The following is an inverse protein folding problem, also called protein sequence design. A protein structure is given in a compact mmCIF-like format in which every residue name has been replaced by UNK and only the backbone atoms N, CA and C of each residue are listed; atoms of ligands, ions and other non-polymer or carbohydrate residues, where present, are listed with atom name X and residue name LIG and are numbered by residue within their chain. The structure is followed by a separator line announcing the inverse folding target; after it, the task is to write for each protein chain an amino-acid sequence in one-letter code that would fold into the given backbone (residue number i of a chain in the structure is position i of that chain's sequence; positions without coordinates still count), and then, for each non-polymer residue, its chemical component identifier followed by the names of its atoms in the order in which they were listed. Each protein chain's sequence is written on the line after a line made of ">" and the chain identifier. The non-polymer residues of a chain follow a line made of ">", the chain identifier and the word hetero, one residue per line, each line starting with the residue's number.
data_IF_150986344421
#
_entry.id   IF_150986344421
#
_cell.length_a   1.000
_cell.length_b   1.000
_cell.length_c   1.000
_cell.angle_alpha   90.00
_cell.angle_beta   90.00
_cell.angle_gamma   90.00
#
_symmetry.space_group_name_H-M   'P 1'
#
loop_
_entity.id
_entity.type
_entity.pdbx_description
1 polymer ?
#
# COMPACT_ATOMS: atom_id res chain seq x y z
N UNK A 1 4.95 -5.20 -11.56
CA UNK A 1 3.51 -4.67 -11.89
C UNK A 1 4.29 -3.00 -11.56
N UNK A 2 3.84 -2.11 -12.18
CA UNK A 2 4.36 -0.59 -12.45
C UNK A 2 3.42 0.24 -11.39
N UNK A 3 3.97 1.07 -10.19
CA UNK A 3 3.64 2.12 -9.14
C UNK A 3 3.41 3.29 -10.07
N UNK A 4 1.81 3.52 -9.81
CA UNK A 4 1.38 4.73 -10.71
C UNK A 4 0.90 6.04 -9.81
N UNK A 5 1.21 5.67 -8.36
CA UNK A 5 1.35 6.37 -7.42
C UNK A 5 2.54 6.96 -6.82
N UNK A 6 2.66 8.49 -6.91
CA UNK A 6 4.13 8.89 -5.78
C UNK A 6 4.40 8.25 -4.41
N UNK A 7 5.33 7.73 -3.96
CA UNK A 7 5.22 7.66 -2.92
C UNK A 7 5.19 8.27 -1.65
N UNK A 8 5.26 9.65 -2.19
CA UNK A 8 5.77 11.10 -1.14
C UNK A 8 4.36 11.50 -0.86
N UNK A 9 3.92 12.24 -2.20
CA UNK A 9 2.65 12.96 -1.81
C UNK A 9 1.12 12.27 -2.38
N UNK A 10 1.24 10.81 -2.73
CA UNK A 10 -0.20 9.74 -2.89
C UNK A 10 -0.88 10.35 -4.37
N UNK A 11 -0.02 11.22 -5.27
CA UNK A 11 -0.77 11.60 -6.56
C UNK A 11 -0.30 10.66 -7.60
N UNK A 12 -1.10 10.70 -7.99
CA UNK A 12 -0.88 10.18 -9.75
C UNK A 12 -0.32 11.05 -10.83
N UNK A 13 0.58 11.11 -11.68
CA UNK A 13 1.19 11.80 -12.87
C UNK A 13 2.45 11.14 -13.34
N UNK A 14 3.37 12.43 -13.90
CA UNK A 14 4.39 11.86 -14.52
C UNK A 14 5.37 11.37 -13.31
N UNK A 15 5.62 9.92 -13.45
CA UNK A 15 6.36 9.86 -12.14
C UNK A 15 7.91 8.81 -13.22
N UNK A 16 9.18 8.90 -12.33
CA UNK A 16 10.11 8.25 -12.11
C UNK A 16 9.57 7.11 -11.59
N UNK A 17 10.26 5.69 -11.68
CA UNK A 17 10.45 4.60 -11.45
C UNK A 17 11.64 4.50 -10.72
N UNK A 18 11.96 3.70 -9.35
CA UNK A 18 13.59 3.64 -9.02
C UNK A 18 13.27 2.01 -9.70
N UNK A 19 14.25 2.18 -10.01
CA UNK A 19 14.99 0.93 -10.61
C UNK A 19 15.78 -0.30 -9.91
N UNK A 20 15.98 0.36 -8.38
CA UNK A 20 16.35 -0.64 -7.18
C UNK A 20 15.35 -1.28 -6.65
N UNK A 21 15.71 -1.89 -5.53
CA UNK A 21 14.44 -2.43 -4.80
C UNK A 21 13.40 -2.36 -4.27
N UNK A 22 12.98 -1.14 -3.86
CA UNK A 22 11.97 -0.67 -4.26
C UNK A 22 10.88 -0.22 -4.74
N UNK A 23 11.32 -0.73 -6.10
CA UNK A 23 9.90 -0.65 -7.21
C UNK A 23 9.33 0.49 -7.32
N UNK A 24 9.85 1.78 -6.57
CA UNK A 24 8.61 2.69 -6.47
C UNK A 24 8.41 3.66 -7.40
N UNK A 25 7.62 4.93 -7.20
CA UNK A 25 7.12 6.34 -8.23
C UNK A 25 7.34 6.79 -7.88
N UNK A 26 8.00 8.14 -8.20
CA UNK A 26 8.23 9.50 -7.41
C UNK A 26 8.12 10.73 -8.76
N UNK A 27 7.30 11.45 -7.84
CA UNK A 27 7.55 12.74 -9.17
C UNK A 27 8.69 13.40 -8.93
N UNK A 28 9.94 13.99 -9.95
CA UNK A 28 10.93 14.97 -9.95
C UNK A 28 10.78 15.74 -8.34
N UNK A 29 9.94 16.79 -8.50
CA UNK A 29 9.58 17.86 -7.44
C UNK A 29 9.56 16.89 -5.22
N UNK A 30 8.91 15.77 -5.89
CA UNK A 30 8.94 15.16 -4.50
C UNK A 30 10.29 14.81 -3.86
N UNK A 31 11.04 14.89 -4.85
CA UNK A 31 12.23 13.86 -4.38
C UNK A 31 13.58 14.53 -4.84
N UNK A 32 12.96 16.12 -4.65
CA UNK A 32 13.88 17.23 -5.42
C UNK A 32 14.95 17.15 -5.83
N UNK A 33 14.48 16.65 -7.49
CA UNK A 33 15.20 16.73 -8.47
C UNK A 33 14.91 17.75 -9.62
N UNK A 34 15.55 18.60 -10.40
CA UNK A 34 14.68 19.51 -10.94
C UNK A 34 14.93 19.06 -12.27
N UNK A 35 15.05 17.61 -12.42
CA UNK A 35 15.45 17.64 -14.33
C UNK A 35 15.63 15.69 -14.06
N UNK A 36 15.17 14.81 -15.27
CA UNK A 36 15.17 13.63 -14.93
C UNK A 36 16.52 12.59 -15.34
N UNK A 37 16.96 12.23 -14.40
CA UNK A 37 18.14 11.39 -14.44
C UNK A 37 18.68 10.96 -16.06
N UNK A 38 19.98 11.14 -16.63
CA UNK A 38 20.23 10.57 -17.90
C UNK A 38 20.67 9.46 -17.63
N UNK A 39 19.36 8.26 -17.78
CA UNK A 39 19.51 6.68 -17.63
C UNK A 39 18.54 6.53 -16.62
N UNK A 40 19.26 5.40 -15.66
CA UNK A 40 18.35 4.57 -14.91
C UNK A 40 18.34 5.72 -13.31
N UNK A 41 17.03 5.41 -12.69
CA UNK A 41 16.71 6.31 -11.56
C UNK A 41 16.82 5.04 -10.22
N UNK A 42 17.40 5.74 -9.17
CA UNK A 42 17.90 4.91 -8.14
C UNK A 42 17.63 5.92 -6.98
N UNK A 43 16.30 5.72 -6.12
CA UNK A 43 15.97 6.24 -5.11
C UNK A 43 17.18 6.29 -3.78
N UNK A 44 16.90 6.96 -3.05
CA UNK A 44 17.57 7.44 -1.99
C UNK A 44 17.96 6.64 -1.18
N UNK A 45 17.14 5.38 -0.90
CA UNK A 45 17.06 4.59 0.12
C UNK A 45 17.91 3.69 -0.66
N UNK A 46 16.97 2.88 -1.59
CA UNK A 46 17.89 2.16 -2.74
C UNK A 46 19.33 2.30 -2.63
N UNK A 47 19.71 3.16 -3.20
CA UNK A 47 21.03 3.97 -2.93
C UNK A 47 22.28 4.23 -1.92
N UNK A 48 20.81 3.78 -0.38
CA UNK A 48 21.60 3.95 0.69
C UNK A 48 21.98 2.45 1.40
N UNK A 49 21.37 1.49 0.70
CA UNK A 49 20.72 0.28 1.00
C UNK A 49 20.15 0.05 2.40
N UNK A 50 19.68 1.86 2.75
CA UNK A 50 18.61 1.82 4.13
C UNK A 50 16.99 1.84 3.81
N UNK A 51 16.34 1.19 4.09
CA UNK A 51 15.39 1.21 3.79
C UNK A 51 14.13 1.43 4.83
N UNK A 52 13.29 2.02 4.62
CA UNK A 52 12.01 2.41 5.54
C UNK A 52 10.85 1.10 5.96
N UNK A 53 10.55 1.00 6.87
CA UNK A 53 9.66 -0.16 7.39
C UNK A 53 8.10 0.76 6.87
N UNK A 54 7.41 -0.37 6.19
CA UNK A 54 6.02 0.12 5.46
C UNK A 54 4.67 0.34 6.29
N UNK A 55 4.91 -0.53 7.20
CA UNK A 55 4.12 -0.57 8.81
C UNK A 55 4.01 1.20 9.54
N UNK A 56 5.44 0.91 10.45
CA UNK A 56 5.73 2.08 11.51
C UNK A 56 6.66 2.99 11.05
N UNK A 57 6.86 3.06 9.63
CA UNK A 57 7.71 4.08 8.61
C UNK A 57 9.06 4.92 9.34
N UNK A 58 9.50 3.78 10.51
CA UNK A 58 10.75 4.02 10.88
C UNK A 58 12.12 3.18 9.79
N UNK A 59 13.21 3.91 9.91
CA UNK A 59 14.40 3.15 9.63
C UNK A 59 15.15 2.25 10.49
N UNK A 60 16.15 0.98 10.35
CA UNK A 60 16.62 0.51 11.42
C UNK A 60 16.75 -1.31 11.12
N UNK A 61 17.55 -1.22 12.24
CA UNK A 61 17.77 -2.67 12.09
C UNK A 61 16.92 -4.08 12.15
N UNK A 62 16.95 -4.88 11.04
CA UNK A 62 16.14 -5.80 10.92
C UNK A 62 14.51 -5.42 9.71
N UNK A 63 14.66 -4.55 9.08
CA UNK A 63 13.90 -4.31 8.17
C UNK A 63 14.84 -5.39 6.84
N UNK A 64 13.40 -6.03 6.46
CA UNK A 64 13.75 -7.01 5.41
C UNK A 64 12.62 -6.44 4.22
N UNK A 65 13.46 -6.93 3.19
CA UNK A 65 12.56 -6.69 1.91
C UNK A 65 11.63 -8.21 1.95
N UNK A 66 9.82 -8.06 1.52
CA UNK A 66 9.20 -8.85 1.20
C UNK A 66 9.75 -9.60 0.07
N UNK A 67 9.63 -11.19 0.43
CA UNK A 67 9.98 -12.07 -1.17
C UNK A 67 9.59 -11.62 -2.60
N UNK A 68 8.24 -11.62 -2.39
CA UNK A 68 7.80 -11.50 -3.80
C UNK A 68 8.10 -10.43 -4.81
N UNK A 69 8.62 -11.32 -5.76
CA UNK A 69 9.16 -10.39 -6.76
C UNK A 69 8.34 -9.07 -6.88
N UNK A 70 9.04 -7.96 -7.32
CA UNK A 70 8.17 -6.86 -7.53
C UNK A 70 7.23 -6.22 -6.47
N UNK A 71 7.28 -6.64 -5.61
CA UNK A 71 6.48 -6.66 -4.55
C UNK A 71 7.03 -4.91 -3.61
N UNK A 72 8.62 -4.36 -3.74
CA UNK A 72 9.16 -3.47 -3.65
C UNK A 72 8.75 -2.79 -1.57
N UNK A 73 8.39 -3.66 -0.90
CA UNK A 73 7.95 -3.22 0.15
C UNK A 73 8.88 -3.80 0.95
N UNK A 74 9.26 -3.09 2.34
CA UNK A 74 10.06 -3.60 3.29
C UNK A 74 9.41 -3.31 4.68
N UNK A 75 10.39 -4.19 5.49
CA UNK A 75 9.13 -4.26 6.85
C UNK A 75 9.86 -5.17 8.16
N UNK A 76 9.86 -4.12 9.24
CA UNK A 76 10.40 -5.15 10.29
C UNK A 76 9.41 -6.66 10.53
N UNK A 77 10.18 -7.93 10.79
CA UNK A 77 9.02 -8.62 11.32
C UNK A 77 8.14 -8.93 12.04
N UNK A 78 8.71 -7.89 13.33
CA UNK A 78 7.26 -8.04 14.50
C UNK A 78 6.31 -6.78 13.57
N UNK A 79 6.64 -6.13 13.05
CA UNK A 79 5.38 -5.34 11.86
C UNK A 79 4.47 -5.65 11.50
N UNK A 80 5.22 -6.63 9.71
CA UNK A 80 4.31 -6.90 9.29
C UNK A 80 3.58 -8.56 10.04
N UNK A 81 4.00 -9.25 10.49
CA UNK A 81 3.19 -10.46 11.04
C UNK A 81 2.14 -10.25 12.09
N UNK A 82 1.78 -8.52 12.18
CA UNK A 82 0.70 -8.06 12.99
C UNK A 82 -0.44 -8.20 12.02
N UNK A 83 0.17 -8.08 10.91
CA UNK A 83 -1.03 -8.07 9.99
C UNK A 83 -1.39 -9.49 8.75
N UNK A 84 -2.75 -10.17 9.06
CA UNK A 84 -3.09 -10.84 8.17
C UNK A 84 -3.26 -10.69 6.99
N UNK A 85 -3.27 -11.41 5.89
CA UNK A 85 -2.69 -12.81 5.96
C UNK A 85 -0.92 -12.85 5.57
N UNK A 86 0.06 -12.32 6.30
CA UNK A 86 0.94 -12.46 6.45
C UNK A 86 1.91 -13.95 6.79
N UNK A 87 2.85 -14.36 5.23
CA UNK A 87 3.18 -15.82 5.34
C UNK A 87 4.68 -15.87 5.68
N UNK A 88 5.19 -15.78 6.74
CA UNK A 88 6.80 -16.59 7.41
C UNK A 88 7.31 -17.44 6.14
N UNK A 89 8.08 -17.39 5.68
CA UNK A 89 9.05 -18.28 5.28
C UNK A 89 10.72 -18.28 5.76
N UNK A 90 11.32 -19.74 5.50
CA UNK A 90 12.42 -19.96 6.19
C UNK A 90 13.32 -18.39 5.48
N UNK A 91 13.75 -17.67 4.85
CA UNK A 91 13.94 -16.64 4.06
C UNK A 91 14.03 -15.52 4.20
N UNK A 92 12.47 -15.41 4.92
CA UNK A 92 11.99 -14.00 4.43
C UNK A 92 10.09 -14.16 5.05
N UNK A 93 9.91 -13.26 4.41
CA UNK A 93 8.27 -12.72 4.38
C UNK A 93 7.48 -12.31 3.50
N UNK A 94 6.35 -13.15 3.44
CA UNK A 94 5.33 -13.02 1.91
C UNK A 94 4.55 -11.92 2.47
N UNK A 95 4.55 -10.97 2.32
CA UNK A 95 3.71 -9.94 2.76
C UNK A 95 2.01 -9.99 2.59
N UNK A 96 1.35 -9.41 3.34
CA UNK A 96 -0.32 -9.60 3.36
C UNK A 96 -0.67 -8.43 1.75
N UNK A 97 -0.04 -7.85 1.20
CA UNK A 97 -0.44 -7.14 0.32
C UNK A 97 -0.65 -7.87 -1.23
N UNK A 98 -0.41 -9.18 -1.16
CA UNK A 98 -0.43 -10.43 -2.30
C UNK A 98 -1.56 -11.20 -2.03
N UNK A 99 -2.30 -11.08 -1.02
CA UNK A 99 -3.59 -11.44 -1.13
C UNK A 99 -4.82 -11.05 -0.36
N UNK A 100 -5.77 -10.68 -1.39
CA UNK A 100 -7.11 -10.09 -0.75
C UNK A 100 -7.82 -10.48 0.51
N UNK A 101 -7.13 -9.65 1.84
CA UNK A 101 -7.68 -9.93 2.85
C UNK A 101 -9.33 -10.17 3.11
N UNK A 102 -10.14 -9.26 2.41
CA UNK A 102 -11.68 -10.34 2.59
C UNK A 102 -12.06 -11.61 2.28
N UNK A 103 -11.19 -11.65 0.86
CA UNK A 103 -11.78 -13.45 0.95
C UNK A 103 -10.39 -14.23 1.78
N UNK A 104 -9.67 -13.57 2.51
CA UNK A 104 -9.14 -14.80 3.23
C UNK A 104 -9.85 -14.58 4.50
N UNK A 105 -10.23 -14.15 5.09
CA UNK A 105 -11.55 -13.25 5.90
C UNK A 105 -12.80 -14.64 6.11
N UNK A 106 -13.01 -14.05 4.73
CA UNK A 106 -14.30 -15.36 4.43
C UNK A 106 -13.52 -16.88 4.20
N UNK A 107 -12.75 -17.02 3.98
CA UNK A 107 -12.13 -18.45 3.68
C UNK A 107 -10.57 -18.46 3.80
N UNK A 108 -10.08 -18.66 5.06
CA UNK A 108 -8.85 -18.66 5.01
C UNK A 108 -8.36 -19.84 4.52
N UNK A 109 -8.94 -21.39 4.06
CA UNK A 109 -8.27 -22.45 3.85
C UNK A 109 -7.91 -22.65 2.55
N UNK A 110 -9.42 -21.89 1.51
CA UNK A 110 -9.22 -21.74 0.64
C UNK A 110 -10.06 -20.07 0.02
N UNK A 111 -8.83 -19.17 0.10
CA UNK A 111 -9.10 -17.67 -0.12
C UNK A 111 -9.11 -17.80 -1.57
N UNK A 112 -10.84 -17.01 -1.84
CA UNK A 112 -10.69 -17.05 -3.41
C UNK A 112 -9.27 -16.63 -4.00
N UNK A 113 -9.01 -17.59 -4.70
CA UNK A 113 -7.54 -17.08 -5.77
C UNK A 113 -8.18 -16.65 -7.44
N UNK A 114 -9.17 -15.92 -7.60
CA UNK A 114 -9.76 -15.14 -8.11
C UNK A 114 -8.20 -14.64 -8.93
N UNK A 115 -8.56 -14.79 -10.35
CA UNK A 115 -7.19 -14.45 -11.15
C UNK A 115 -6.82 -13.00 -10.98
N UNK A 116 -8.10 -12.36 -11.20
CA UNK A 116 -8.26 -10.77 -10.60
C UNK A 116 -7.08 -9.88 -9.96
N UNK A 117 -6.96 -8.74 -10.45
CA UNK A 117 -5.86 -7.97 -9.94
C UNK A 117 -6.12 -7.49 -8.61
N UNK A 118 -5.08 -7.56 -7.83
CA UNK A 118 -5.14 -6.79 -6.60
C UNK A 118 -4.88 -5.67 -6.66
N UNK A 119 -5.86 -4.78 -5.75
CA UNK A 119 -5.42 -3.40 -5.39
C UNK A 119 -4.96 -3.52 -4.25
N UNK A 120 -4.11 -1.97 -3.71
CA UNK A 120 -3.15 -2.08 -2.53
C UNK A 120 -3.63 -0.78 -1.73
N UNK A 121 -3.57 -0.74 -0.56
CA UNK A 121 -3.12 0.77 -0.03
C UNK A 121 -1.99 1.11 0.24
N UNK A 122 -1.86 2.22 -0.30
CA UNK A 122 -0.38 2.95 -0.08
C UNK A 122 0.34 3.37 1.18
N UNK A 123 -0.90 2.78 2.38
CA UNK A 123 -0.51 3.54 3.40
C UNK A 123 0.39 2.42 4.82
N UNK A 124 -0.98 0.99 4.42
CA UNK A 124 -0.25 -0.04 5.01
C UNK A 124 -0.69 -0.90 3.86
N UNK A 125 -0.51 -1.95 4.89
CA UNK A 125 -0.26 -4.10 4.37
C UNK A 125 -1.86 -4.34 3.75
N UNK A 126 -2.56 -3.73 3.28
CA UNK A 126 -3.69 -4.03 3.07
C UNK A 126 -4.29 -3.92 1.92
N UNK A 127 -4.46 -5.38 1.33
CA UNK A 127 -4.66 -5.35 -0.36
C UNK A 127 -6.67 -6.30 -0.36
N UNK A 128 -6.80 -5.81 -1.45
CA UNK A 128 -8.13 -6.24 -2.11
C UNK A 128 -8.37 -6.68 -3.66
N UNK A 129 -9.69 -7.45 -3.82
CA UNK A 129 -9.65 -7.51 -5.55
C UNK A 129 -10.48 -6.36 -5.52
N UNK A 130 -10.23 -5.67 -6.83
CA UNK A 130 -11.02 -4.06 -7.32
C UNK A 130 -12.22 -4.96 -7.79
N UNK A 131 -13.27 -4.75 -6.79
CA UNK A 131 -14.83 -5.30 -6.94
C UNK A 131 -15.49 -4.49 -5.46
N UNK A 132 -16.59 -4.91 -5.67
CA UNK A 132 -17.64 -4.14 -4.59
C UNK A 132 -17.66 -4.93 -3.62
N UNK A 133 -17.46 -6.58 -4.11
CA UNK A 133 -17.54 -7.65 -2.86
C UNK A 133 -16.77 -7.52 -1.83
N UNK A 134 -15.37 -7.73 -2.17
CA UNK A 134 -14.19 -7.60 -1.88
C UNK A 134 -13.41 -5.98 -1.07
N UNK A 135 -13.79 -5.02 -1.97
CA UNK A 135 -13.32 -3.55 -1.47
C UNK A 135 -14.07 -3.17 -0.17
N UNK A 136 -13.01 -3.23 0.85
CA UNK A 136 -14.09 -2.72 2.08
C UNK A 136 -14.48 -0.81 1.95
N UNK A 137 -15.81 -1.03 2.06
CA UNK A 137 -16.46 0.68 1.80
C UNK A 137 -15.83 1.70 2.47
N UNK A 138 -15.16 2.72 2.38
CA UNK A 138 -14.97 4.34 2.53
C UNK A 138 -13.29 3.99 1.84
N UNK A 139 -12.96 2.98 1.11
CA UNK A 139 -11.94 2.82 0.64
C UNK A 139 -11.86 4.12 -0.40
N UNK A 140 -10.69 4.66 -0.34
CA UNK A 140 -10.58 6.09 -1.36
C UNK A 140 -10.12 6.05 -2.66
N UNK A 141 -10.08 5.04 -3.65
CA UNK A 141 -9.15 4.83 -4.93
C UNK A 141 -8.24 6.12 -5.44
N UNK A 142 -7.10 5.83 -5.70
CA UNK A 142 -6.10 6.61 -6.20
C UNK A 142 -5.65 6.21 -7.24
N UNK A 143 -5.48 5.23 -7.92
CA UNK A 143 -5.35 4.65 -9.31
C UNK A 143 -5.84 3.13 -9.28
N UNK A 144 -5.37 2.72 -10.46
CA UNK A 144 -6.17 1.48 -10.85
C UNK A 144 -5.84 0.08 -9.78
N UNK A 145 -4.57 0.02 -9.24
CA UNK A 145 -4.34 -0.74 -8.54
C UNK A 145 -3.64 -0.31 -6.96
N UNK A 146 -4.18 1.25 -6.89
CA UNK A 146 -3.82 1.87 -5.76
C UNK A 146 -5.03 2.30 -5.14
N UNK A 147 -5.11 2.67 -3.39
CA UNK A 147 -6.23 3.33 -2.81
C UNK A 147 -6.08 3.62 -1.18
N UNK A 148 -6.65 4.43 -0.61
CA UNK A 148 -6.60 4.92 0.26
C UNK A 148 -7.49 3.68 1.52
N UNK A 149 -7.02 2.32 2.31
CA UNK A 149 -8.10 2.08 3.11
C UNK A 149 -8.43 3.12 4.09
N UNK A 150 -9.69 2.21 4.53
CA UNK A 150 -10.85 3.07 6.16
C UNK A 150 -10.11 3.46 6.98
N UNK A 151 -8.51 2.44 7.49
CA UNK A 151 -7.87 2.75 8.91
C UNK A 151 -7.11 4.15 8.57
N UNK A 152 -7.22 4.83 7.33
CA UNK A 152 -6.23 5.83 6.94
C UNK A 152 -7.35 7.06 6.76
N UNK A 153 -8.41 7.10 7.05
CA UNK A 153 -9.72 7.90 6.95
C UNK A 153 -9.28 8.65 8.06
N UNK A 154 -9.11 10.54 7.46
CA UNK A 154 -8.64 11.62 8.88
C UNK A 154 -10.20 12.49 8.17
N UNK A 155 -11.28 12.12 9.33
CA UNK A 155 -12.34 13.22 9.60
C UNK A 155 -12.06 14.47 9.04
N UNK A 156 -12.49 15.39 8.33
CA UNK A 156 -12.23 16.69 7.95
C UNK A 156 -13.15 17.33 9.39
N UNK A 157 -12.54 18.45 10.47
CA UNK A 157 -13.09 18.67 11.05
C UNK A 157 -14.06 20.08 10.70
N UNK A 158 -14.82 20.41 11.10
CA UNK A 158 -15.87 21.52 10.96
C UNK A 158 -16.61 20.65 10.39
N UNK A 159 -16.80 19.21 9.23
CA UNK A 159 -17.84 19.08 8.85
C UNK A 159 -18.95 17.73 9.49
N UNK A 160 -20.03 18.02 9.51
CA UNK A 160 -20.68 16.56 9.89
C UNK A 160 -20.86 16.18 8.63
N UNK A 161 -21.37 16.05 7.58
CA UNK A 161 -21.08 15.60 6.28
C UNK A 161 -19.90 15.48 5.63
N UNK A 162 -19.64 14.08 6.08
CA UNK A 162 -18.43 13.71 4.89
C UNK A 162 -18.93 13.48 3.17
N UNK A 163 -18.24 13.60 2.26
CA UNK A 163 -18.51 13.16 0.65
C UNK A 163 -18.75 11.76 0.80
N UNK A 164 -20.14 11.79 -0.36
CA UNK A 164 -20.52 10.28 -0.82
C UNK A 164 -19.48 8.93 -0.38
N UNK A 165 -19.45 8.14 1.03
CA UNK A 165 -19.08 7.07 1.24
C UNK A 165 -20.32 6.60 0.77
N UNK A 166 -20.26 5.13 -0.12
CA UNK A 166 -21.40 4.01 -0.97
C UNK A 166 -21.69 3.30 0.80
N UNK A 167 -21.96 4.17 2.26
CA UNK A 167 -22.39 3.29 2.99
C UNK A 167 -23.29 4.41 4.06
N UNK A 168 -24.45 3.94 4.19
CA UNK A 168 -25.49 5.19 5.40
C UNK A 168 -25.21 5.20 6.21
N UNK A 169 -24.09 4.79 6.94
CA UNK A 169 -23.52 4.19 8.26
C UNK A 169 -21.92 4.50 8.22
N UNK A 170 -21.42 5.38 9.33
CA UNK A 170 -19.80 5.74 9.37
C UNK A 170 -19.72 4.83 10.92
N UNK A 171 -18.71 3.95 10.81
CA UNK A 171 -18.37 3.07 12.07
C UNK A 171 -17.75 3.61 12.75
N UNK A 172 -17.02 4.67 12.09
CA UNK A 172 -16.04 5.76 13.24
C UNK A 172 -16.87 6.61 13.78
N UNK A 173 -17.67 7.52 13.56
CA UNK A 173 -18.55 8.43 13.86
C UNK A 173 -20.02 7.73 14.31
N UNK A 174 -20.25 6.31 14.55
CA UNK A 174 -21.81 6.01 15.08
C UNK A 174 -22.49 6.52 15.13
N UNK A 175 -22.82 7.11 13.67
CA UNK A 175 -23.63 8.73 13.70
C UNK A 175 -24.41 8.25 11.62
N UNK A 176 -25.31 7.96 11.67
CA UNK A 176 -25.88 7.79 10.31
C UNK A 176 -26.27 9.15 9.84
N UNK A 177 -26.84 9.30 9.01
CA UNK A 177 -27.22 10.36 7.60
C UNK A 177 -28.06 11.11 8.27
#
# INVERSE_FOLDING_TARGET
>A
MKENVCQVCERTGELLLCEGQCCGAFHLQCIGLSEAPRGKFICCECTKGVHTCFVCKKSGDGVKRCMVPVCGKFYHNECILKHTPTQPQNKGVRCSLHVCLSCHITNPLNPCTSKSRLTRCVRCPVAYHANDYCMAAGSIVLANNSFLCPNHFTPRKNYKNHEHINVSWCFVCSEGW
#
